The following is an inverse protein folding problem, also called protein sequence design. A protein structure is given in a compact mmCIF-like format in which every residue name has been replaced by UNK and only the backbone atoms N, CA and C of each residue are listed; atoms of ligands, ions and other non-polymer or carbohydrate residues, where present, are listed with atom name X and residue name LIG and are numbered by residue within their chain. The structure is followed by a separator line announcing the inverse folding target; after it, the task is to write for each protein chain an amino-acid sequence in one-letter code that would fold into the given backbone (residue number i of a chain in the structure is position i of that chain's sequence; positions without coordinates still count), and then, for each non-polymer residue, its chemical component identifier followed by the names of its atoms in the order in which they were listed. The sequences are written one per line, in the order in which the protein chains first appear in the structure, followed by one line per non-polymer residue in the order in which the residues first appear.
data_IF_855079922748
#
_entry.id   IF_855079922748
#
_cell.length_a   1.000
_cell.length_b   1.000
_cell.length_c   1.000
_cell.angle_alpha   90.00
_cell.angle_beta   90.00
_cell.angle_gamma   90.00
#
_symmetry.space_group_name_H-M   'P 1'
#
loop_
_entity.id
_entity.type
_entity.pdbx_description
1 polymer ?
#
# COMPACT_ATOMS: atom_id res chain seq x y z
N UNK A 1 -3.69 11.29 19.49
CA UNK A 1 -3.11 10.98 18.59
C UNK A 1 -2.91 12.21 17.79
N UNK A 2 -1.65 12.70 17.73
CA UNK A 2 -1.45 14.10 16.53
C UNK A 2 -1.50 13.39 15.04
N UNK A 3 -2.24 14.64 14.60
CA UNK A 3 -2.56 14.16 13.09
C UNK A 3 -1.28 13.81 12.19
N UNK A 4 -0.36 14.65 12.50
CA UNK A 4 0.94 14.86 11.97
C UNK A 4 1.69 13.19 12.59
N UNK A 5 1.43 12.24 13.57
CA UNK A 5 2.11 10.95 13.83
C UNK A 5 1.13 9.99 13.02
N UNK A 6 -0.18 9.90 12.97
CA UNK A 6 -1.16 9.45 11.84
C UNK A 6 -0.71 9.53 10.77
N UNK A 7 -0.70 10.38 10.35
CA UNK A 7 0.10 11.02 8.67
C UNK A 7 1.20 9.94 8.33
N UNK A 8 2.17 9.75 9.32
CA UNK A 8 3.66 9.38 9.23
C UNK A 8 3.50 7.42 8.94
N UNK A 9 2.12 7.16 9.62
CA UNK A 9 2.15 6.08 10.19
C UNK A 9 1.39 5.43 8.82
N UNK A 10 0.35 5.99 8.54
CA UNK A 10 -0.17 5.83 7.22
C UNK A 10 0.61 5.72 6.12
N UNK A 11 1.63 7.16 6.04
CA UNK A 11 2.60 6.97 4.87
C UNK A 11 3.53 5.38 4.69
N UNK A 12 3.99 5.14 5.92
CA UNK A 12 4.64 3.69 6.03
C UNK A 12 4.01 2.55 5.93
N UNK A 13 3.01 2.30 6.65
CA UNK A 13 2.28 1.34 6.74
C UNK A 13 1.69 1.03 5.25
N UNK A 14 1.25 1.74 4.74
CA UNK A 14 0.42 1.87 3.48
C UNK A 14 0.94 2.60 1.93
N UNK A 15 1.10 3.58 1.98
CA UNK A 15 1.71 4.65 0.97
C UNK A 15 3.23 3.98 0.49
N UNK A 16 4.21 3.54 1.11
CA UNK A 16 5.06 3.09 0.34
C UNK A 16 4.90 1.53 -0.06
N UNK A 17 4.38 0.77 1.00
CA UNK A 17 3.90 -0.90 0.54
C UNK A 17 3.16 -0.57 -0.67
N UNK A 18 2.33 0.11 -1.12
CA UNK A 18 1.64 0.19 -1.99
C UNK A 18 2.14 0.71 -3.16
N UNK A 19 2.81 1.61 -3.28
CA UNK A 19 3.85 1.91 -4.45
C UNK A 19 4.60 1.16 -4.87
N UNK A 20 5.32 0.29 -4.01
CA UNK A 20 6.33 -0.71 -3.96
C UNK A 20 5.57 -1.89 -4.65
N UNK A 21 4.81 -2.43 -4.37
CA UNK A 21 3.50 -3.53 -4.58
C UNK A 21 3.41 -2.98 -6.38
N UNK A 22 3.18 -2.10 -6.58
CA UNK A 22 2.58 -1.55 -8.27
C UNK A 22 3.58 -1.50 -8.82
N UNK A 23 4.89 -1.04 -8.25
CA UNK A 23 6.45 -0.85 -9.32
C UNK A 23 6.58 -2.66 -9.33
N UNK A 24 6.45 -3.49 -8.35
CA UNK A 24 6.65 -4.80 -8.47
C UNK A 24 5.94 -5.84 -9.72
N UNK A 25 4.52 -5.12 -9.78
CA UNK A 25 4.05 -5.76 -10.51
C UNK A 25 4.24 -5.24 -11.89
N UNK A 26 4.82 -4.12 -12.18
CA UNK A 26 5.58 -3.82 -13.55
C UNK A 26 6.74 -4.06 -13.59
N UNK A 27 7.26 -4.27 -12.82
CA UNK A 27 9.04 -5.00 -13.28
C UNK A 27 8.60 -6.78 -13.28
N UNK A 28 8.14 -7.26 -12.34
CA UNK A 28 7.38 -8.85 -12.81
C UNK A 28 7.14 -9.13 -14.42
N UNK A 29 6.06 -8.42 -14.41
CA UNK A 29 4.96 -8.72 -15.87
C UNK A 29 6.16 -8.13 -16.79
N UNK A 30 7.40 -7.22 -16.77
CA UNK A 30 8.06 -6.49 -17.91
C UNK A 30 9.52 -7.82 -17.96
N UNK A 31 9.83 -8.37 -16.78
CA UNK A 31 10.33 -9.54 -17.03
C UNK A 31 9.85 -10.77 -17.07
N UNK A 32 8.70 -11.11 -17.19
CA UNK A 32 7.59 -12.44 -17.71
C UNK A 32 7.90 -12.23 -19.02
N UNK A 33 7.86 -11.25 -19.54
CA UNK A 33 7.17 -10.97 -20.96
C UNK A 33 8.28 -10.86 -21.63
N UNK A 34 9.72 -11.35 -21.85
CA UNK A 34 10.42 -10.68 -23.22
C UNK A 34 9.98 -10.66 -24.09
N UNK A 35 9.93 -9.22 -24.28
CA UNK A 35 9.79 -8.31 -26.43
C UNK A 35 8.54 -8.81 -26.83
N UNK A 36 7.01 -8.33 -25.97
CA UNK A 36 5.78 -8.33 -26.77
C UNK A 36 5.08 -6.96 -25.91
N UNK A 37 5.36 -5.93 -26.76
CA UNK A 37 4.52 -4.50 -26.42
C UNK A 37 3.03 -4.65 -27.08
N UNK A 38 2.80 -5.77 -26.81
CA UNK A 38 1.51 -6.24 -27.23
C UNK A 38 0.65 -5.47 -25.86
N UNK A 39 -0.47 -4.69 -26.27
CA UNK A 39 -1.29 -3.67 -25.41
C UNK A 39 -2.09 -4.59 -24.67
N UNK A 40 -3.02 -6.03 -25.37
CA UNK A 40 -3.04 -7.37 -24.87
C UNK A 40 -2.46 -8.01 -23.83
N UNK A 41 -1.33 -8.67 -23.70
CA UNK A 41 -0.81 -8.85 -22.95
C UNK A 41 -0.77 -7.97 -21.27
N UNK A 42 -0.70 -6.89 -21.65
CA UNK A 42 0.07 -5.56 -20.77
C UNK A 42 -1.60 -5.58 -20.17
N UNK A 43 -2.82 -5.57 -20.67
CA UNK A 43 -3.86 -5.43 -19.56
C UNK A 43 -4.23 -6.94 -18.95
N UNK A 44 -3.77 -8.51 -20.09
CA UNK A 44 -3.59 -9.61 -18.53
C UNK A 44 -3.04 -8.85 -17.33
N UNK A 45 -2.15 -8.92 -17.93
CA UNK A 45 -0.84 -8.66 -16.45
C UNK A 45 -1.29 -7.78 -15.49
N UNK A 46 -1.27 -6.42 -16.26
CA UNK A 46 -2.02 -5.62 -14.95
C UNK A 46 -3.53 -6.45 -14.14
N UNK A 47 -4.21 -6.93 -15.13
CA UNK A 47 -5.38 -7.49 -14.57
C UNK A 47 -4.89 -8.63 -13.33
N UNK A 48 -3.93 -9.47 -13.87
CA UNK A 48 -3.99 -10.44 -12.22
C UNK A 48 -2.82 -9.10 -11.32
N UNK A 49 -1.72 -8.57 -11.56
CA UNK A 49 -1.55 -7.72 -10.79
C UNK A 49 -2.61 -7.23 -9.80
N UNK A 50 -3.31 -6.21 -10.53
CA UNK A 50 -4.79 -5.27 -9.78
C UNK A 50 -5.32 -6.57 -8.89
N UNK A 51 -5.68 -8.09 -9.28
CA UNK A 51 -6.37 -8.90 -8.40
C UNK A 51 -5.16 -9.46 -7.33
N UNK A 52 -3.89 -9.46 -7.75
CA UNK A 52 -3.36 -10.12 -6.16
C UNK A 52 -3.25 -8.73 -5.03
N UNK A 53 -3.17 -7.97 -5.96
CA UNK A 53 -2.92 -6.27 -5.32
C UNK A 53 -4.40 -6.28 -4.26
N UNK A 54 -5.04 -6.57 -5.07
CA UNK A 54 -6.62 -6.85 -3.88
C UNK A 54 -6.60 -7.72 -3.05
N UNK A 55 -6.31 -9.07 -3.27
CA UNK A 55 -6.14 -10.19 -2.29
C UNK A 55 -5.43 -9.65 -0.33
N UNK A 56 -4.41 -8.76 -1.53
CA UNK A 56 -3.22 -8.13 -0.27
C UNK A 56 -3.71 -6.68 0.50
N UNK A 57 -4.37 -6.16 -0.26
CA UNK A 57 -5.52 -4.95 0.64
C UNK A 57 -5.85 -5.86 1.85
N UNK A 58 -6.56 -6.72 2.21
CA UNK A 58 -8.17 -7.50 2.89
C UNK A 58 -7.41 -7.12 3.96
N UNK A 59 -5.60 -8.04 4.63
CA UNK A 59 -5.19 -7.58 5.59
C UNK A 59 -5.02 -6.41 6.14
N UNK A 60 -4.91 -5.53 5.52
CA UNK A 60 -4.28 -4.21 5.34
C UNK A 60 -5.43 -3.39 5.80
N UNK A 61 -6.96 -3.72 5.51
CA UNK A 61 -7.72 -2.86 5.61
C UNK A 61 -8.21 -2.73 7.31
N UNK A 62 -7.70 -3.67 8.23
CA UNK A 62 -8.02 -3.56 9.66
C UNK A 62 -6.97 -2.48 10.24
N UNK A 63 -6.23 -3.00 10.17
CA UNK A 63 -5.23 -1.61 10.68
C UNK A 63 -5.40 -0.16 10.17
N UNK A 64 -5.65 -0.10 8.63
CA UNK A 64 -5.93 1.21 8.58
C UNK A 64 -7.24 1.46 9.21
N UNK A 65 -8.20 0.92 9.72
CA UNK A 65 -9.56 1.35 9.89
C UNK A 65 -9.40 1.98 10.53
N UNK A 66 -8.88 1.06 12.21
CA UNK A 66 -8.07 1.42 13.06
C UNK A 66 -7.96 2.60 13.44
N UNK A 67 -6.25 3.11 12.57
CA UNK A 67 -6.14 4.29 12.48
C UNK A 67 -6.77 5.47 12.04
N UNK A 68 -7.90 5.00 11.48
CA UNK A 68 -8.66 6.20 10.48
C UNK A 68 -9.92 6.59 11.83
N UNK A 69 -10.10 6.12 12.70
CA UNK A 69 -10.66 6.37 13.67
C UNK A 69 -10.32 7.31 14.47
N UNK A 70 -9.24 7.43 14.62
CA UNK A 70 -8.44 8.33 15.27
C UNK A 70 -7.58 9.88 14.77
N UNK A 71 -7.95 9.84 13.27
CA UNK A 71 -7.12 10.79 13.00
C UNK A 71 -8.29 11.89 12.06
N UNK A 72 -8.04 12.91 12.14
CA UNK A 72 -8.60 13.70 11.39
C UNK A 72 -8.74 14.43 10.26
N UNK A 73 -7.67 13.88 9.90
CA UNK A 73 -6.89 14.04 8.08
C UNK A 73 -7.75 13.68 7.15
N UNK A 74 -8.40 14.63 6.07
CA UNK A 74 -9.23 13.92 5.32
C UNK A 74 -8.29 13.28 3.90
N UNK A 75 -7.49 13.58 3.93
CA UNK A 75 -6.30 12.74 2.62
C UNK A 75 -6.25 11.31 3.22
N UNK A 76 -6.60 10.95 4.49
CA UNK A 76 -6.41 9.76 5.16
C UNK A 76 -7.92 8.73 5.43
N UNK A 77 -8.78 9.70 5.76
CA UNK A 77 -9.86 9.34 5.16
C UNK A 77 -10.07 8.99 4.02
N UNK A 78 -9.92 9.75 3.08
CA UNK A 78 -9.95 9.32 1.60
C UNK A 78 -9.54 8.45 1.03
N UNK A 79 -8.08 8.08 1.61
CA UNK A 79 -7.71 6.66 1.48
C UNK A 79 -8.07 5.76 1.86
N UNK A 80 -8.73 5.66 3.16
CA UNK A 80 -9.02 4.55 4.44
C UNK A 80 -10.66 3.86 3.40
N UNK A 81 -11.38 5.80 3.23
CA UNK A 81 -12.59 5.07 2.33
C UNK A 81 -12.99 4.47 1.03
N UNK A 82 -11.72 5.09 0.07
CA UNK A 82 -11.22 4.18 -0.74
C UNK A 82 -10.91 2.68 -0.93
N UNK A 83 -10.23 2.47 0.09
CA UNK A 83 -9.98 0.69 -0.03
C UNK A 83 -10.89 -0.03 1.50
N UNK A 84 -11.57 0.50 2.07
CA UNK A 84 -12.44 -0.25 2.91
C UNK A 84 -13.77 -0.62 2.05
N UNK A 85 -12.73 -2.17 1.47
CA UNK A 85 -13.64 -3.24 0.78
C UNK A 85 -14.58 -3.83 1.99
N UNK A 86 -14.25 -4.23 2.80
CA UNK A 86 -15.25 -5.92 3.62
C UNK A 86 -16.35 -5.00 3.99
N UNK A 87 -17.04 -3.27 3.64
CA UNK A 87 -18.40 -3.67 3.39
C UNK A 87 -18.99 -2.65 2.50
N UNK A 88 -18.46 -1.90 1.38
CA UNK A 88 -18.38 -1.75 0.53
C UNK A 88 -19.74 -2.15 -0.45
N UNK A 89 -20.56 -1.34 -1.42
CA UNK A 89 -21.18 -1.58 -1.97
C UNK A 89 -20.51 -2.27 -3.08
N UNK A 90 -20.77 -3.59 -3.94
CA UNK A 90 -20.06 -3.99 -5.12
C UNK A 90 -19.18 -2.88 -6.22
N UNK A 91 -20.15 -1.76 -6.36
CA UNK A 91 -19.99 -0.63 -7.32
C UNK A 91 -18.53 -0.10 -6.91
N UNK A 92 -18.77 0.46 -5.55
CA UNK A 92 -17.09 0.47 -5.06
C UNK A 92 -16.02 -0.70 -5.23
N UNK A 93 -16.21 -1.56 -4.97
CA UNK A 93 -15.46 -2.57 -5.43
C UNK A 93 -14.83 -2.61 -6.72
N UNK A 94 -16.01 -2.58 -7.56
CA UNK A 94 -15.24 -2.63 -8.65
C UNK A 94 -14.61 -1.46 -9.01
N UNK A 95 -15.02 -0.14 -8.81
CA UNK A 95 -14.01 1.04 -8.96
C UNK A 95 -12.91 1.03 -8.24
N UNK A 96 -12.29 0.42 -7.28
CA UNK A 96 -11.25 0.30 -6.74
C UNK A 96 -10.40 -0.54 -7.15
N UNK A 97 -11.07 -2.06 -7.85
CA UNK A 97 -10.17 -2.40 -8.66
C UNK A 97 -9.69 -2.51 -10.32
N UNK A 98 -11.11 -1.14 -10.88
CA UNK A 98 -10.23 -0.64 -11.80
C UNK A 98 -9.22 0.69 -11.84
N UNK A 99 -9.23 0.71 -10.69
CA UNK A 99 -8.34 2.21 -10.51
C UNK A 99 -7.25 1.59 -10.21
N UNK A 100 -6.91 0.45 -9.44
CA UNK A 100 -5.67 -0.79 -9.16
C UNK A 100 -5.36 -1.32 -10.79
N UNK A 101 -6.35 -1.41 -11.33
CA UNK A 101 -6.03 -1.99 -12.98
C UNK A 101 -5.09 -0.56 -13.51
N UNK A 102 -6.15 0.53 -13.57
CA UNK A 102 -5.48 1.16 -14.82
C UNK A 102 -4.16 1.81 -13.79
N UNK A 103 -3.96 1.83 -12.37
CA UNK A 103 -2.49 2.34 -12.04
C UNK A 103 -1.15 0.66 -12.27
N UNK A 104 -2.12 -0.41 -12.49
CA UNK A 104 -1.08 -1.36 -12.84
C UNK A 104 -0.69 -1.35 -13.62
N UNK A 105 -1.17 -0.74 -14.96
CA UNK A 105 -1.06 -0.70 -16.49
C UNK A 105 -0.15 0.55 -16.63
N UNK A 106 -0.36 1.56 -15.63
CA UNK A 106 0.53 3.10 -15.69
C UNK A 106 1.52 2.27 -15.28
N UNK A 107 2.11 1.31 -14.73
CA UNK A 107 3.22 1.00 -13.35
C UNK A 107 4.05 0.45 -14.77
N UNK A 108 2.95 -0.64 -15.53
CA UNK A 108 3.52 -1.63 -16.06
C UNK A 108 4.39 -0.74 -17.35
N UNK A 109 3.98 0.17 -17.72
CA UNK A 109 4.32 1.51 -18.59
C UNK A 109 5.44 2.53 -18.45
N UNK A 110 5.61 2.58 -16.87
CA UNK A 110 6.15 3.68 -16.27
C UNK A 110 8.10 2.57 -16.05
N UNK A 111 7.69 1.29 -15.70
CA UNK A 111 8.83 0.68 -15.92
C UNK A 111 9.74 0.31 -16.94
N UNK A 112 8.66 0.60 -18.26
CA UNK A 112 9.00 0.37 -19.80
C UNK A 112 10.18 1.81 -20.10
N UNK A 113 9.53 2.79 -19.94
CA UNK A 113 10.10 4.12 -20.02
C UNK A 113 11.25 4.20 -19.05
N UNK A 114 11.23 3.97 -18.22
CA UNK A 114 12.63 4.24 -17.18
C UNK A 114 13.36 3.05 -17.94
N UNK A 115 12.94 1.57 -18.04
CA UNK A 115 14.16 0.92 -18.79
C UNK A 115 13.98 0.38 -20.14
N UNK A 116 14.26 1.59 -21.20
CA UNK A 116 13.95 1.20 -22.24
C UNK A 116 14.49 -0.26 -22.99
N UNK A 117 15.96 0.16 -22.47
CA UNK A 117 17.10 -0.98 -22.93
C UNK A 117 17.63 -2.69 -23.04
N UNK A 118 18.43 -3.26 -23.31
CA UNK A 118 18.51 -4.78 -23.63
C UNK A 118 19.24 -4.71 -21.88
N UNK A 119 20.15 -3.40 -21.47
CA UNK A 119 20.64 -3.53 -20.05
C UNK A 119 19.70 -3.33 -19.36
N UNK A 120 19.10 -2.65 -18.92
CA UNK A 120 17.77 -2.64 -18.21
C UNK A 120 16.89 -3.96 -17.88
N UNK A 121 16.58 -4.43 -19.05
CA UNK A 121 15.98 -6.04 -18.73
C UNK A 121 16.93 -7.06 -17.98
N UNK A 122 18.29 -6.97 -18.42
CA UNK A 122 19.33 -7.67 -17.80
C UNK A 122 18.83 -7.43 -15.71
N UNK A 123 18.75 -6.10 -15.74
CA UNK A 123 18.85 -5.63 -14.42
C UNK A 123 17.53 -5.90 -13.87
N UNK A 124 16.11 -5.61 -14.41
CA UNK A 124 15.27 -5.95 -14.30
C UNK A 124 14.90 -7.49 -13.41
N UNK A 125 15.37 -8.62 -14.14
CA UNK A 125 15.27 -10.11 -13.42
C UNK A 125 16.14 -9.79 -12.35
N UNK A 126 17.31 -9.42 -11.87
CA UNK A 126 17.92 -8.94 -10.88
C UNK A 126 17.50 -8.69 -9.74
N UNK A 127 18.16 -7.20 -9.65
CA UNK A 127 18.28 -6.28 -8.39
C UNK A 127 16.83 -5.82 -8.43
N UNK A 128 16.45 -4.99 -9.18
CA UNK A 128 15.41 -3.85 -8.73
C UNK A 128 13.68 -4.35 -7.90
N UNK A 129 13.49 -5.77 -8.38
CA UNK A 129 12.57 -6.44 -7.47
C UNK A 129 12.58 -6.57 -5.87
N UNK A 130 13.88 -6.99 -6.02
CA UNK A 130 14.55 -7.17 -4.48
C UNK A 130 14.66 -6.09 -3.81
N UNK A 131 14.70 -5.01 -4.16
CA UNK A 131 15.09 -3.90 -3.36
C UNK A 131 13.48 -2.79 -3.77
N UNK A 132 12.22 -3.03 -3.91
CA UNK A 132 11.25 -2.93 -3.59
C UNK A 132 10.57 -3.81 -2.60
N UNK A 133 11.09 -4.81 -2.51
CA UNK A 133 10.46 -5.66 -1.43
C UNK A 133 11.24 -5.17 -0.22
N UNK A 134 12.40 -5.15 -0.30
CA UNK A 134 13.14 -4.81 1.14
C UNK A 134 12.84 -3.35 1.29
N UNK A 135 12.51 -2.06 0.65
CA UNK A 135 11.74 -1.37 1.03
C UNK A 135 10.19 -1.17 1.51
N UNK A 136 9.35 -2.31 0.76
CA UNK A 136 8.00 -2.46 1.51
C UNK A 136 8.24 -3.04 2.77
N UNK A 137 9.52 -4.08 3.09
CA UNK A 137 9.48 -5.02 4.24
C UNK A 137 9.56 -3.70 5.21
N UNK A 138 10.97 -3.09 4.86
CA UNK A 138 11.50 -2.32 5.73
C UNK A 138 10.41 -1.20 6.82
N UNK A 139 9.54 -0.79 5.37
CA UNK A 139 8.88 0.37 5.27
C UNK A 139 7.09 0.09 6.52
N UNK A 140 7.04 -1.04 6.36
CA UNK A 140 5.68 -1.97 6.85
C UNK A 140 6.19 -2.13 8.42
N UNK A 141 7.93 -2.44 8.61
CA UNK A 141 8.29 -2.58 10.18
C UNK A 141 8.29 -1.34 10.65
N UNK A 142 8.32 -0.59 10.15
CA UNK A 142 8.65 0.87 10.27
C UNK A 142 7.18 1.61 11.18
N UNK A 143 6.34 1.20 9.90
CA UNK A 143 4.89 1.30 10.25
C UNK A 143 4.26 0.60 11.73
N UNK A 144 4.79 -0.72 11.23
CA UNK A 144 4.19 -1.22 12.78
C UNK A 144 4.69 -1.04 13.92
N UNK A 145 5.73 -0.55 14.26
CA UNK A 145 6.65 0.03 15.41
C UNK A 145 6.47 0.91 16.01
N UNK A 146 5.86 2.20 14.94
CA UNK A 146 5.20 3.42 15.14
C UNK A 146 3.67 3.38 15.25
N UNK A 147 2.74 2.12 14.90
CA UNK A 147 1.55 2.16 15.33
C UNK A 147 1.43 1.55 16.41
N UNK A 148 2.50 0.50 17.09
CA UNK A 148 2.30 0.00 18.39
C UNK A 148 3.02 0.84 20.09
N UNK A 149 3.48 1.99 19.20
CA UNK A 149 3.84 2.57 20.25
C UNK A 149 3.05 3.55 20.75
N UNK A 150 1.92 3.78 19.71
CA UNK A 150 1.11 4.75 19.93
C UNK A 150 -0.28 4.20 20.23
N UNK A 151 -0.35 2.69 20.30
CA UNK A 151 -1.03 1.60 20.92
C UNK A 151 -0.72 1.39 22.27
N UNK A 152 0.47 1.67 22.99
CA UNK A 152 0.68 1.13 23.99
C UNK A 152 1.27 2.21 25.33
N UNK A 153 0.66 3.49 24.64
CA UNK A 153 0.20 4.78 25.71
C UNK A 153 -0.72 4.36 26.40
N UNK A 154 -0.93 3.00 27.50
CA UNK A 154 -1.44 3.12 28.93
C UNK A 154 -1.87 4.25 29.51
N UNK A 155 -3.09 4.50 29.46
CA UNK A 155 -3.29 6.11 29.77
C UNK A 155 -2.95 5.53 31.24
N UNK A 156 -2.27 6.50 32.08
CA UNK A 156 -2.18 6.02 33.60
C UNK A 156 -3.54 6.54 34.29
N UNK A 157 -4.31 7.03 33.95
CA UNK A 157 -6.05 7.45 34.35
C UNK A 157 -6.37 6.20 34.43
N UNK A 158 -6.36 5.48 33.86
CA UNK A 158 -7.21 3.91 33.78
C UNK A 158 -6.51 2.76 34.46
N UNK A 159 -5.28 2.92 35.51
CA UNK A 159 -4.79 2.42 35.93
C UNK A 159 -4.53 2.24 37.13
N UNK A 160 -4.60 3.81 37.59
CA UNK A 160 -4.90 4.24 39.22
C UNK A 160 -6.02 5.66 39.36
N UNK A 161 -7.57 5.16 39.97
CA UNK A 161 -8.43 5.63 39.91
C UNK A 161 -8.11 6.78 41.09
N UNK A 162 -7.15 6.75 41.72
CA UNK A 162 -7.08 7.78 42.80
C UNK A 162 -6.22 9.31 42.08
N UNK A 163 -5.77 8.71 41.42
CA UNK A 163 -5.80 9.93 40.26
C UNK A 163 -6.63 10.98 39.72
N UNK A 164 -7.82 10.60 39.73
CA UNK A 164 -8.81 11.14 39.22
C UNK A 164 -9.59 11.97 39.93
N UNK A 165 -9.44 12.52 41.54
CA UNK A 165 -9.68 12.94 43.13
C UNK A 165 -8.41 13.57 43.24
N UNK A 166 -7.34 14.17 42.80
CA UNK A 166 -6.46 14.37 43.20
C UNK A 166 -5.73 15.65 42.57
N UNK A 167 -6.42 16.74 42.85
CA UNK A 167 -6.00 18.23 42.56
C UNK A 167 -6.44 18.58 41.09
#
# INVERSE_FOLDING_TARGET
MSDRKASVIFFFFFVIPYLAAQFMIGIAYNALVLHASSVWRTLIGAGVGAVILYFAKIPVERPLRILGKYTYVPLIHLAVRFFMLASARPLKITLNLLLDFGVAVGSTNLVRFIWPDYFGYRMLIGTPFGWCLAVMFISIMIGAYLDFETMSIVNPKLVNPELRQGK
#
